data_IF_425619506127
#
_entry.id   IF_425619506127
#
_cell.length_a   1.000
_cell.length_b   1.000
_cell.length_c   1.000
_cell.angle_alpha   90.00
_cell.angle_beta   90.00
_cell.angle_gamma   90.00
#
_symmetry.space_group_name_H-M   'P 1'
#
loop_
_entity.id
_entity.type
_entity.pdbx_description
1 polymer ?
#
# COMPACT_ATOMS: atom_id res chain seq x y z
N UNK A 1 0.01 34.37 -44.23
CA UNK A 1 0.52 35.80 -43.46
C UNK A 1 0.46 34.81 -42.22
N UNK A 2 1.72 35.07 -41.61
CA UNK A 2 2.53 34.66 -40.52
C UNK A 2 2.97 35.96 -39.62
N UNK A 3 2.13 36.11 -38.30
CA UNK A 3 2.94 36.83 -37.76
C UNK A 3 4.08 36.46 -36.90
N UNK A 4 5.14 36.45 -37.07
CA UNK A 4 6.26 36.02 -36.82
C UNK A 4 6.23 37.05 -35.29
N UNK A 5 5.76 36.32 -33.97
CA UNK A 5 6.05 36.94 -32.62
C UNK A 5 7.89 36.70 -32.54
N UNK A 6 8.56 37.83 -32.55
CA UNK A 6 10.18 37.48 -31.76
C UNK A 6 9.95 38.07 -30.47
N UNK A 7 10.12 37.69 -29.39
CA UNK A 7 10.59 37.95 -27.90
C UNK A 7 11.56 39.14 -27.87
N UNK A 8 10.93 40.40 -27.09
CA UNK A 8 11.52 41.72 -26.94
C UNK A 8 12.74 41.84 -25.65
N UNK A 9 12.66 40.42 -24.99
CA UNK A 9 13.46 40.64 -23.98
C UNK A 9 14.99 40.70 -23.64
N UNK A 10 15.57 41.10 -24.70
CA UNK A 10 17.27 41.62 -24.91
C UNK A 10 17.51 43.26 -25.68
N UNK A 11 17.55 43.80 -24.10
CA UNK A 11 17.55 45.31 -24.10
C UNK A 11 18.29 45.67 -22.97
N UNK A 12 19.81 45.38 -23.22
CA UNK A 12 20.83 45.78 -22.71
C UNK A 12 21.04 47.91 -22.84
N UNK A 13 20.52 48.53 -21.79
CA UNK A 13 20.64 49.62 -21.62
C UNK A 13 21.43 49.72 -20.57
N UNK A 14 22.78 50.29 -20.80
CA UNK A 14 24.17 50.76 -20.18
C UNK A 14 24.13 52.32 -20.78
N UNK A 15 23.44 52.65 -19.42
CA UNK A 15 23.31 54.59 -19.44
C UNK A 15 24.04 54.53 -18.61
N UNK A 16 25.07 54.96 -18.66
CA UNK A 16 26.38 55.53 -17.50
C UNK A 16 25.93 57.08 -17.18
N UNK A 17 25.26 57.21 -16.16
CA UNK A 17 25.05 58.44 -15.56
C UNK A 17 26.22 58.93 -14.54
N UNK A 18 26.35 59.09 -14.78
CA UNK A 18 28.02 60.17 -14.43
C UNK A 18 27.48 61.55 -13.52
N UNK A 19 27.66 61.46 -11.89
CA UNK A 19 27.23 62.11 -10.96
C UNK A 19 27.71 62.21 -10.45
N UNK A 20 27.76 63.81 -10.47
CA UNK A 20 29.67 64.37 -9.35
C UNK A 20 29.88 64.56 -7.89
N UNK A 21 31.10 63.83 -7.82
CA UNK A 21 31.67 63.55 -6.64
C UNK A 21 31.41 65.14 -5.80
N UNK A 22 30.33 63.99 -4.26
CA UNK A 22 30.68 65.32 -3.37
C UNK A 22 31.70 64.93 -2.23
N UNK A 23 32.32 65.61 -1.62
CA UNK A 23 33.26 65.55 -0.92
C UNK A 23 32.95 64.62 0.29
N UNK A 24 34.44 63.96 0.66
CA UNK A 24 34.15 62.66 1.62
C UNK A 24 33.77 63.51 3.06
N UNK A 25 32.52 63.28 3.86
CA UNK A 25 32.45 63.69 5.87
C UNK A 25 33.18 62.33 5.90
N UNK A 26 34.50 62.12 6.34
CA UNK A 26 35.08 60.67 7.21
C UNK A 26 33.96 60.24 8.12
N UNK A 27 33.22 59.07 8.19
CA UNK A 27 32.64 58.75 9.40
C UNK A 27 33.33 57.64 9.59
N UNK A 28 33.82 57.56 10.61
CA UNK A 28 34.36 57.01 11.01
C UNK A 28 33.77 55.70 11.45
N UNK A 29 32.86 54.65 10.81
CA UNK A 29 32.53 53.22 11.21
C UNK A 29 33.30 52.60 12.02
N UNK A 30 32.44 52.14 12.94
CA UNK A 30 32.87 51.79 13.82
C UNK A 30 33.06 50.32 13.01
N UNK A 31 34.09 49.66 13.29
CA UNK A 31 34.51 48.14 12.91
C UNK A 31 33.34 47.25 13.53
N UNK A 32 32.42 47.44 13.29
CA UNK A 32 31.19 46.50 13.24
C UNK A 32 31.70 44.66 13.28
N UNK A 33 32.59 44.41 14.11
CA UNK A 33 32.78 42.68 14.02
C UNK A 33 31.49 42.11 14.24
N UNK A 34 30.77 41.57 13.09
CA UNK A 34 29.78 40.63 13.04
C UNK A 34 30.19 39.68 13.75
N UNK A 35 29.74 39.60 15.17
CA UNK A 35 29.44 38.75 15.89
C UNK A 35 28.70 37.68 15.25
N UNK A 36 28.62 36.51 14.52
CA UNK A 36 28.10 35.26 13.82
C UNK A 36 27.81 34.69 15.04
N UNK A 37 26.44 35.36 15.84
CA UNK A 37 25.61 34.41 16.49
C UNK A 37 24.75 33.73 15.99
N UNK A 38 24.88 32.98 15.15
CA UNK A 38 23.48 31.94 15.22
C UNK A 38 24.30 30.40 15.14
N UNK A 39 25.24 29.77 15.71
CA UNK A 39 25.16 28.81 15.89
C UNK A 39 23.91 27.91 16.80
N UNK A 40 23.49 28.27 17.26
CA UNK A 40 21.98 28.01 18.06
C UNK A 40 20.64 27.65 17.20
N UNK A 41 20.37 28.67 16.30
CA UNK A 41 19.42 28.51 15.67
C UNK A 41 19.24 27.47 14.25
N UNK A 42 20.97 27.47 13.54
CA UNK A 42 21.04 25.94 13.17
C UNK A 42 21.15 24.90 13.27
N UNK A 43 21.50 24.96 15.02
CA UNK A 43 21.25 23.52 15.57
C UNK A 43 19.87 22.80 15.89
N UNK A 44 18.98 24.61 16.33
CA UNK A 44 17.37 23.79 16.52
C UNK A 44 16.67 23.35 15.59
N UNK A 45 17.13 24.16 14.35
CA UNK A 45 16.61 23.64 13.03
C UNK A 45 17.28 22.02 12.88
N UNK A 46 18.22 21.69 12.85
CA UNK A 46 18.87 20.25 12.49
C UNK A 46 18.12 19.81 13.51
N UNK A 47 18.03 19.36 14.99
CA UNK A 47 17.04 18.97 15.86
C UNK A 47 15.80 18.62 15.03
N UNK A 48 15.09 19.74 14.91
CA UNK A 48 13.59 19.55 14.16
C UNK A 48 13.13 18.56 13.07
N UNK A 49 14.45 18.89 12.45
CA UNK A 49 14.75 18.44 11.00
C UNK A 49 14.87 16.61 11.49
N UNK A 50 15.85 16.32 12.22
CA UNK A 50 15.79 14.71 12.50
C UNK A 50 15.08 14.02 13.14
N UNK A 51 14.36 14.69 14.08
CA UNK A 51 13.08 14.33 14.97
C UNK A 51 11.99 13.89 13.69
N UNK A 52 11.79 14.90 13.08
CA UNK A 52 10.61 14.55 12.46
C UNK A 52 11.45 13.56 11.28
N UNK A 53 12.66 13.39 10.80
CA UNK A 53 13.03 12.25 9.62
C UNK A 53 12.88 11.02 10.42
N UNK A 54 12.87 10.94 11.89
CA UNK A 54 12.71 9.99 12.53
C UNK A 54 11.34 9.32 12.90
N UNK A 55 10.41 10.23 13.00
CA UNK A 55 9.15 9.86 13.54
C UNK A 55 8.64 9.28 12.02
N UNK A 56 8.54 10.51 10.74
CA UNK A 56 8.65 9.84 9.40
C UNK A 56 8.82 8.26 9.26
N UNK A 57 10.04 8.48 9.46
CA UNK A 57 10.71 6.32 8.81
C UNK A 57 10.05 5.47 10.11
N UNK A 58 9.94 5.96 11.22
CA UNK A 58 8.77 5.43 12.08
C UNK A 58 7.55 4.99 11.97
N UNK A 59 6.79 5.62 11.50
CA UNK A 59 5.63 5.57 11.40
C UNK A 59 6.09 4.57 9.98
N UNK A 60 6.82 4.81 8.84
CA UNK A 60 6.90 3.78 8.17
C UNK A 60 7.22 2.75 8.29
N UNK A 61 8.21 2.32 9.08
CA UNK A 61 8.62 1.25 9.81
C UNK A 61 7.80 0.09 10.87
N UNK A 62 6.91 1.18 11.24
CA UNK A 62 5.50 0.33 11.93
C UNK A 62 4.25 -0.04 11.45
N UNK A 63 4.03 0.71 9.90
CA UNK A 63 3.54 0.15 8.65
C UNK A 63 4.00 -1.01 7.74
N UNK A 64 5.81 -1.03 7.70
CA UNK A 64 6.31 -2.55 7.32
C UNK A 64 6.11 -3.71 8.22
N UNK A 65 6.19 -3.32 9.61
CA UNK A 65 6.17 -4.53 11.00
C UNK A 65 4.97 -4.86 10.62
N UNK A 66 3.82 -4.60 10.10
CA UNK A 66 2.54 -4.94 9.96
C UNK A 66 2.42 -5.77 8.86
N UNK A 67 3.05 -6.00 7.62
CA UNK A 67 3.18 -6.67 6.29
C UNK A 67 3.62 -7.64 6.58
N UNK A 68 3.58 -8.56 6.47
CA UNK A 68 4.30 -9.23 6.20
C UNK A 68 5.12 -9.96 4.84
N UNK A 69 6.13 -10.59 4.38
CA UNK A 69 6.52 -10.68 3.39
C UNK A 69 5.92 -10.36 2.06
N UNK A 70 6.38 -9.46 1.17
CA UNK A 70 5.52 -9.29 -0.04
C UNK A 70 5.13 -10.24 -0.83
N UNK A 71 4.20 -10.55 -0.83
CA UNK A 71 3.74 -11.82 -1.93
C UNK A 71 3.58 -11.79 -3.51
N UNK A 72 4.34 -12.40 -3.88
CA UNK A 72 4.35 -12.13 -5.47
C UNK A 72 3.55 -13.70 -6.25
N UNK A 73 2.31 -13.14 -7.08
CA UNK A 73 2.01 -14.27 -7.90
C UNK A 73 2.04 -13.80 -9.51
N UNK A 74 2.78 -15.10 -9.55
CA UNK A 74 2.90 -14.98 -11.26
C UNK A 74 1.79 -15.39 -12.04
N UNK A 75 1.55 -14.58 -12.96
CA UNK A 75 0.63 -15.06 -14.38
C UNK A 75 1.70 -15.89 -15.47
N UNK A 76 1.19 -17.08 -15.58
CA UNK A 76 2.41 -17.93 -16.47
C UNK A 76 1.40 -18.35 -17.39
N UNK A 77 1.43 -19.13 -18.44
CA UNK A 77 0.98 -20.14 -19.56
C UNK A 77 0.32 -21.33 -18.24
N UNK A 78 0.53 -21.82 -17.45
CA UNK A 78 -0.02 -23.24 -16.68
C UNK A 78 -1.22 -22.32 -15.69
N UNK A 79 -1.28 -20.85 -15.89
CA UNK A 79 -2.07 -20.75 -14.59
C UNK A 79 -1.79 -19.62 -13.90
N UNK A 80 -1.67 -19.17 -12.25
CA UNK A 80 -1.36 -18.51 -11.65
C UNK A 80 -0.37 -19.42 -10.44
N UNK A 81 1.11 -19.22 -10.06
CA UNK A 81 1.79 -19.65 -9.17
C UNK A 81 2.14 -18.59 -8.50
N UNK A 82 1.84 -18.95 -7.51
CA UNK A 82 1.10 -19.96 -6.72
C UNK A 82 -0.67 -19.33 -6.82
N UNK A 83 -1.46 -20.39 -6.68
CA UNK A 83 -2.78 -20.46 -7.28
C UNK A 83 -3.58 -20.08 -6.01
N UNK A 84 -3.00 -20.24 -4.83
CA UNK A 84 -3.69 -19.98 -3.51
C UNK A 84 -2.85 -19.15 -2.77
N UNK A 85 -3.19 -17.92 -2.02
CA UNK A 85 -2.07 -17.64 -0.57
C UNK A 85 -2.74 -17.25 0.40
N UNK A 86 -2.43 -17.52 1.20
CA UNK A 86 -2.73 -16.61 2.68
C UNK A 86 -1.90 -15.21 3.21
N UNK A 87 -2.74 -14.70 3.00
CA UNK A 87 -2.32 -13.01 3.59
C UNK A 87 -3.35 -12.22 5.00
N UNK A 88 -2.64 -11.58 5.61
CA UNK A 88 -3.25 -10.67 6.71
C UNK A 88 -3.70 -10.03 6.20
N UNK A 89 -4.81 -8.95 6.62
CA UNK A 89 -5.17 -7.24 6.71
C UNK A 89 -4.02 -6.12 6.48
N UNK A 90 -4.18 -5.53 5.94
CA UNK A 90 -3.00 -4.93 5.27
C UNK A 90 -1.44 -5.43 4.86
N UNK A 91 -1.67 -6.42 4.52
CA UNK A 91 -0.42 -6.99 3.22
C UNK A 91 -0.57 -6.83 2.23
N UNK A 92 0.72 -6.77 1.08
CA UNK A 92 0.71 -6.30 0.03
C UNK A 92 0.97 -7.42 -0.74
N UNK A 93 0.05 -7.50 -1.71
CA UNK A 93 0.17 -8.81 -2.74
C UNK A 93 0.13 -8.42 -4.34
N UNK A 94 1.58 -8.81 -4.58
CA UNK A 94 1.84 -8.25 -6.46
C UNK A 94 1.48 -9.41 -7.38
N UNK A 95 1.42 -9.25 -8.17
CA UNK A 95 0.83 -9.60 -9.81
C UNK A 95 1.76 -9.64 -10.65
N UNK A 96 2.97 -10.35 -11.39
CA UNK A 96 3.78 -10.37 -12.34
C UNK A 96 2.89 -10.93 -13.35
N UNK A 97 3.11 -10.56 -14.25
CA UNK A 97 2.85 -11.26 -16.12
C UNK A 97 3.40 -11.38 -16.41
N UNK A 98 3.70 -12.87 -16.84
CA UNK A 98 5.08 -13.11 -17.69
C UNK A 98 4.51 -14.04 -18.89
N UNK A 99 3.39 -13.74 -19.24
CA UNK A 99 2.67 -13.94 -20.62
C UNK A 99 2.82 -12.81 -21.10
N UNK A 100 2.62 -13.00 -22.63
CA UNK A 100 2.70 -11.89 -23.86
C UNK A 100 1.34 -11.29 -23.86
N UNK A 101 0.10 -11.97 -23.07
CA UNK A 101 -1.24 -11.69 -23.42
C UNK A 101 -1.33 -10.38 -21.84
N UNK A 102 -1.98 -9.30 -22.45
CA UNK A 102 -2.16 -8.41 -20.74
C UNK A 102 -3.29 -8.58 -20.59
N UNK A 103 -3.04 -8.91 -18.91
CA UNK A 103 -4.17 -9.33 -17.88
C UNK A 103 -5.21 -7.83 -17.33
N UNK A 104 -6.39 -8.42 -16.97
CA UNK A 104 -7.40 -7.72 -16.07
C UNK A 104 -7.56 -8.24 -14.58
N UNK A 105 -7.31 -8.45 -13.54
CA UNK A 105 -7.46 -9.23 -12.42
C UNK A 105 -9.36 -8.35 -12.11
N UNK A 106 -10.25 -8.97 -11.30
CA UNK A 106 -11.33 -8.42 -10.96
C UNK A 106 -11.69 -9.57 -9.85
N UNK A 107 -12.23 -9.10 -8.99
CA UNK A 107 -13.19 -9.89 -7.71
C UNK A 107 -14.49 -9.26 -7.63
N UNK A 108 -15.40 -10.09 -6.79
CA UNK A 108 -16.47 -9.81 -6.72
C UNK A 108 -16.58 -9.18 -4.93
N UNK A 109 -15.57 -9.64 -4.41
CA UNK A 109 -15.51 -9.49 -2.57
C UNK A 109 -14.22 -9.34 -2.10
N UNK A 110 -12.98 -9.95 -3.00
CA UNK A 110 -11.75 -9.42 -2.25
C UNK A 110 -11.44 -7.82 -1.66
N UNK A 111 -11.55 -7.64 -0.77
CA UNK A 111 -11.29 -6.01 -0.22
C UNK A 111 -9.55 -5.92 -0.11
N UNK A 112 -9.68 -4.40 -1.06
CA UNK A 112 -8.14 -3.97 -1.18
C UNK A 112 -8.28 -2.64 -0.90
N UNK A 113 -7.69 -1.69 -0.60
CA UNK A 113 -7.23 -0.45 -0.62
C UNK A 113 -8.27 0.31 -1.41
N UNK A 114 -8.88 1.08 -1.61
CA UNK A 114 -9.96 1.87 -2.18
C UNK A 114 -11.02 0.65 -2.95
N UNK A 115 -11.23 -0.37 -1.91
CA UNK A 115 -12.76 -1.14 -3.01
C UNK A 115 -12.13 -2.28 -2.71
N UNK A 116 -13.03 -3.16 -3.81
CA UNK A 116 -12.92 -4.39 -4.15
C UNK A 116 -11.89 -4.71 -5.69
N UNK A 117 -11.05 -5.89 -5.52
CA UNK A 117 -10.24 -5.92 -6.24
C UNK A 117 -10.35 -5.73 -8.14
N UNK A 118 -10.18 -4.71 -8.63
CA UNK A 118 -10.08 -4.73 -9.75
C UNK A 118 -9.05 -3.79 -10.51
N UNK A 119 -8.00 -4.44 -11.52
CA UNK A 119 -6.76 -3.88 -11.92
C UNK A 119 -6.98 -3.62 -13.36
N UNK A 120 -5.90 -2.21 -13.34
CA UNK A 120 -5.92 -2.06 -14.82
C UNK A 120 -5.35 -3.07 -15.52
N UNK A 121 -4.88 -3.27 -17.12
CA UNK A 121 -4.21 -3.81 -17.62
C UNK A 121 -2.87 -4.02 -17.08
N UNK A 122 -2.85 -5.44 -16.77
CA UNK A 122 -1.29 -5.63 -16.39
C UNK A 122 -0.38 -6.15 -17.25
N UNK A 123 0.24 -5.54 -18.22
CA UNK A 123 1.37 -5.66 -19.65
C UNK A 123 2.39 -6.90 -19.49
N UNK A 124 2.50 -7.44 -20.35
CA UNK A 124 3.32 -8.58 -20.81
C UNK A 124 4.56 -7.83 -19.60
N UNK A 125 5.53 -9.01 -18.90
CA UNK A 125 6.46 -8.52 -17.89
C UNK A 125 6.48 -7.60 -16.81
N UNK A 126 5.50 -7.11 -16.86
CA UNK A 126 5.16 -5.85 -15.71
C UNK A 126 4.19 -6.13 -14.55
N UNK A 127 4.68 -5.42 -13.09
CA UNK A 127 4.14 -6.10 -12.06
C UNK A 127 3.10 -5.11 -11.13
N UNK A 128 1.94 -5.21 -11.02
CA UNK A 128 0.15 -4.93 -10.30
C UNK A 128 0.49 -5.44 -9.02
N UNK A 129 0.49 -4.38 -8.07
CA UNK A 129 0.49 -4.41 -6.52
C UNK A 129 -0.56 -3.47 -6.02
N UNK A 130 -1.42 -4.73 -5.09
CA UNK A 130 -2.78 -4.32 -4.15
C UNK A 130 -1.84 -4.57 -2.80
N UNK A 131 -2.85 -3.60 -1.88
CA UNK A 131 -2.80 -3.56 -0.15
C UNK A 131 -4.19 -4.24 -0.06
N UNK A 132 -4.62 -5.46 0.72
CA UNK A 132 -5.44 -5.85 1.21
C UNK A 132 -5.53 -4.73 2.57
N UNK A 133 -7.29 -5.09 2.39
CA UNK A 133 -7.83 -3.68 3.16
C UNK A 133 -7.58 -3.90 5.18
N UNK A 134 -6.85 -3.19 5.61
CA UNK A 134 -6.53 -3.07 7.01
C UNK A 134 -7.45 -3.81 8.18
N UNK A 135 -8.63 -3.29 7.68
CA UNK A 135 -9.78 -3.72 8.01
C UNK A 135 -11.08 -4.65 7.68
N UNK A 136 -10.16 -5.91 6.56
CA UNK A 136 -10.83 -6.99 5.59
C UNK A 136 -11.17 -8.09 6.72
N UNK A 137 -12.16 -8.74 6.61
CA UNK A 137 -12.70 -9.79 7.13
C UNK A 137 -12.05 -10.51 6.97
N UNK A 138 -11.93 -11.67 7.65
CA UNK A 138 -11.23 -13.16 7.59
C UNK A 138 -12.23 -13.70 6.38
N UNK A 139 -11.37 -14.28 5.72
CA UNK A 139 -12.43 -15.67 5.06
C UNK A 139 -11.41 -15.59 3.84
N UNK A 140 -12.08 -16.74 2.70
CA UNK A 140 -11.65 -16.83 1.42
C UNK A 140 -12.17 -16.23 -0.01
N UNK A 141 -11.79 -15.22 -0.72
CA UNK A 141 -11.96 -14.57 -1.75
C UNK A 141 -11.16 -15.29 -3.35
N UNK A 142 -12.07 -15.30 -4.17
CA UNK A 142 -11.76 -15.85 -5.78
C UNK A 142 -11.45 -14.40 -6.37
N UNK A 143 -10.80 -14.21 -7.03
CA UNK A 143 -10.52 -13.90 -8.16
C UNK A 143 -10.53 -14.18 -9.49
N UNK A 144 -10.48 -13.75 -10.35
CA UNK A 144 -10.78 -14.14 -11.96
C UNK A 144 -9.99 -13.33 -13.05
N UNK A 145 -9.28 -13.67 -14.09
CA UNK A 145 -9.10 -12.63 -15.19
C UNK A 145 -10.37 -12.47 -15.90
N UNK A 146 -10.57 -11.33 -16.19
CA UNK A 146 -10.99 -10.77 -17.58
C UNK A 146 -10.86 -10.76 -19.01
N UNK A 147 -9.82 -10.96 -19.01
CA UNK A 147 -8.90 -11.33 -20.57
C UNK A 147 -8.66 -13.19 -20.69
N UNK A 148 -8.37 -13.69 -19.79
CA UNK A 148 -8.16 -15.37 -19.69
C UNK A 148 -9.67 -16.03 -18.69
N UNK A 149 -10.37 -16.58 -19.48
CA UNK A 149 -11.04 -17.65 -18.87
C UNK A 149 -10.06 -18.87 -18.24
N UNK A 150 -8.89 -19.38 -17.96
CA UNK A 150 -8.11 -20.13 -17.38
C UNK A 150 -7.57 -19.24 -16.13
N UNK A 151 -7.51 -18.44 -15.99
CA UNK A 151 -6.71 -17.79 -14.58
C UNK A 151 -7.65 -17.23 -13.20
N UNK A 152 -7.78 -18.14 -12.44
CA UNK A 152 -8.41 -18.25 -11.05
C UNK A 152 -8.06 -18.17 -10.21
N UNK A 153 -7.89 -16.91 -9.47
CA UNK A 153 -6.83 -17.17 -7.76
C UNK A 153 -7.68 -17.39 -6.95
N UNK A 154 -6.93 -17.74 -5.46
CA UNK A 154 -7.94 -17.60 -4.07
C UNK A 154 -7.09 -16.79 -3.32
N UNK A 155 -7.52 -16.24 -2.61
CA UNK A 155 -6.70 -15.29 -1.34
C UNK A 155 -7.67 -15.49 -0.09
N UNK A 156 -7.04 -16.53 0.63
CA UNK A 156 -7.36 -16.49 2.58
C UNK A 156 -6.84 -15.53 2.84
N UNK A 157 -7.69 -14.57 3.44
CA UNK A 157 -7.42 -13.15 4.37
C UNK A 157 -7.45 -14.50 6.05
N UNK A 158 -6.22 -14.44 6.38
CA UNK A 158 -6.03 -15.01 7.55
C UNK A 158 -6.80 -13.83 8.93
N UNK A 159 -7.58 -14.44 10.16
CA UNK A 159 -7.99 -13.88 11.46
C UNK A 159 -6.57 -13.13 11.77
N UNK A 160 -6.26 -12.08 12.38
CA UNK A 160 -5.37 -11.15 12.81
C UNK A 160 -5.36 -12.49 14.62
N UNK A 161 -3.70 -12.99 15.17
CA UNK A 161 -3.47 -13.40 15.56
C UNK A 161 -4.03 -12.58 17.28
N UNK A 162 -4.33 -13.58 18.02
CA UNK A 162 -5.11 -13.12 19.09
C UNK A 162 -3.83 -12.18 20.09
N UNK A 163 -3.68 -10.92 19.99
CA UNK A 163 -2.65 -10.42 20.98
C UNK A 163 -2.10 -11.36 22.39
N UNK A 164 -1.30 -11.92 22.56
CA UNK A 164 -0.94 -12.86 23.44
C UNK A 164 -1.61 -12.23 25.24
N UNK A 165 -2.19 -12.59 25.75
CA UNK A 165 -2.72 -12.02 26.70
C UNK A 165 -1.58 -11.68 27.77
N UNK A 166 -1.11 -11.34 28.66
CA UNK A 166 0.06 -10.81 29.41
C UNK A 166 0.01 -12.15 30.04
N UNK A 167 1.17 -13.11 30.39
CA UNK A 167 1.03 -14.71 30.50
C UNK A 167 0.64 -14.17 31.98
N UNK A 168 -0.52 -14.42 33.00
CA UNK A 168 -0.79 -14.29 34.35
C UNK A 168 0.62 -15.14 34.66
N UNK A 169 1.17 -14.84 35.73
CA UNK A 169 2.39 -15.74 36.22
C UNK A 169 1.60 -16.95 36.95
N UNK A 170 1.93 -17.68 37.07
CA UNK A 170 1.21 -19.03 38.09
C UNK A 170 1.87 -19.13 39.21
N UNK A 171 1.00 -18.37 39.84
CA UNK A 171 1.82 -18.71 41.61
C UNK A 171 2.79 -19.86 41.43
N UNK A 172 3.76 -19.95 42.00
CA UNK A 172 4.68 -20.80 42.53
C UNK A 172 3.88 -21.68 43.47
N UNK A 173 3.72 -22.90 42.96
CA UNK A 173 2.66 -23.91 43.43
C UNK A 173 4.32 -24.80 44.54
N UNK A 174 3.88 -24.34 45.45
CA UNK A 174 5.03 -25.28 46.66
C UNK A 174 5.55 -26.36 46.31
N UNK A 175 6.61 -26.87 46.39
CA UNK A 175 7.12 -28.41 46.11
C UNK A 175 6.82 -28.96 47.11
N UNK A 176 6.15 -30.10 47.19
CA UNK A 176 5.91 -30.89 48.29
C UNK A 176 7.33 -32.08 47.90
N UNK A 177 7.32 -32.56 49.15
CA UNK A 177 8.73 -33.57 49.13
C UNK A 177 8.30 -35.04 48.05
N UNK A 178 9.77 -35.20 47.45
CA UNK A 178 10.25 -37.01 46.66
C UNK A 178 9.49 -37.64 47.40
N UNK A 179 8.88 -39.14 47.28
CA UNK A 179 8.82 -40.25 47.56
C UNK A 179 9.83 -40.94 46.27
N UNK A 180 10.79 -41.74 46.37
CA UNK A 180 11.71 -42.62 46.03
C UNK A 180 11.66 -44.12 46.07
N UNK A 181 11.73 -44.48 44.45
CA UNK A 181 12.14 -46.14 44.43
C UNK A 181 11.14 -47.19 43.83
N UNK A 182 11.16 -47.24 42.81
CA UNK A 182 10.93 -48.93 42.14
C UNK A 182 11.68 -48.84 41.32
N UNK A 183 12.82 -49.72 40.82
CA UNK A 183 13.10 -50.42 39.73
C UNK A 183 13.39 -50.79 38.42
N UNK A 184 14.14 -51.11 37.79
CA UNK A 184 14.08 -51.44 36.09
C UNK A 184 13.53 -52.98 35.78
N UNK A 185 13.06 -53.00 34.73
CA UNK A 185 12.36 -54.17 33.98
C UNK A 185 12.61 -54.00 32.63
N UNK A 186 14.19 -54.86 32.23
CA UNK A 186 14.33 -54.68 30.65
C UNK A 186 13.44 -56.18 30.05
N UNK A 187 13.14 -56.19 28.92
CA UNK A 187 13.01 -57.04 27.60
C UNK A 187 11.89 -56.83 26.35
N UNK A 188 12.68 -56.70 25.45
CA UNK A 188 11.70 -57.30 24.10
C UNK A 188 11.90 -56.67 23.17
N UNK A 189 12.83 -57.26 22.00
CA UNK A 189 12.63 -56.40 20.39
C UNK A 189 11.41 -56.86 19.46
N UNK A 190 10.70 -56.29 19.54
CA UNK A 190 9.47 -56.95 18.42
C UNK A 190 9.04 -55.33 17.28
N UNK A 191 9.72 -55.62 16.48
CA UNK A 191 9.09 -55.00 14.77
C UNK A 191 8.21 -56.37 14.45
N UNK A 192 7.66 -56.57 13.39
CA UNK A 192 6.92 -55.19 13.04
C UNK A 192 4.94 -55.13 12.80
N UNK A 193 4.79 -54.19 12.50
CA UNK A 193 3.52 -54.68 11.34
C UNK A 193 2.90 -52.49 10.89
N UNK A 194 3.00 -52.61 9.45
CA UNK A 194 2.31 -50.94 9.30
C UNK A 194 1.16 -51.23 9.21
N UNK A 195 -0.24 -50.72 9.71
CA UNK A 195 -1.44 -50.57 9.37
C UNK A 195 -1.17 -49.78 7.72
N UNK A 196 -2.00 -50.47 6.66
CA UNK A 196 -2.46 -49.82 5.48
C UNK A 196 -2.86 -48.50 5.47
N UNK A 197 -2.52 -47.82 4.72
CA UNK A 197 -2.78 -46.05 4.60
C UNK A 197 -4.81 -46.04 4.76
N UNK A 198 -5.22 -45.58 5.65
CA UNK A 198 -6.75 -45.40 5.14
C UNK A 198 -6.50 -44.10 4.19
N UNK A 199 -7.03 -44.57 2.77
CA UNK A 199 -7.31 -43.16 2.25
C UNK A 199 -8.46 -42.56 2.33
N UNK A 200 -8.77 -41.13 2.76
CA UNK A 200 -10.02 -40.24 2.94
C UNK A 200 -10.53 -40.52 1.75
N UNK A 201 -11.73 -40.95 2.44
CA UNK A 201 -12.98 -40.93 1.74
C UNK A 201 -13.50 -39.70 1.66
N UNK A 202 -13.95 -38.89 0.26
CA UNK A 202 -14.55 -37.75 0.17
C UNK A 202 -15.47 -37.69 0.32
N UNK A 203 -15.88 -37.18 1.15
CA UNK A 203 -18.12 -36.97 1.57
C UNK A 203 -18.93 -36.33 0.20
N UNK A 204 -17.86 -35.77 -0.25
CA UNK A 204 -19.26 -35.23 -1.70
C UNK A 204 -19.41 -36.13 -3.15
N UNK A 205 -18.70 -37.36 -2.75
CA UNK A 205 -19.13 -38.41 -3.77
C UNK A 205 -20.55 -38.66 -3.69
N UNK A 206 -21.42 -38.24 -4.02
CA UNK A 206 -22.75 -38.47 -4.28
C UNK A 206 -23.26 -39.14 -5.15
N UNK A 207 -23.85 -40.15 -5.03
CA UNK A 207 -24.36 -41.34 -5.31
C UNK A 207 -24.74 -40.79 -6.94
N UNK A 208 -24.02 -41.37 -8.11
CA UNK A 208 -25.08 -42.30 -9.06
C UNK A 208 -26.36 -41.64 -9.71
N UNK A 209 -26.17 -40.08 -9.97
CA UNK A 209 -27.33 -39.70 -10.48
C UNK A 209 -26.69 -39.98 -12.00
N UNK A 210 -27.61 -40.35 -13.20
CA UNK A 210 -27.75 -40.43 -14.33
C UNK A 210 -27.62 -38.97 -15.05
N UNK A 211 -26.56 -38.66 -15.52
CA UNK A 211 -26.79 -36.66 -16.08
C UNK A 211 -27.30 -37.23 -17.44
N UNK A 212 -28.58 -36.42 -17.67
CA UNK A 212 -29.48 -36.68 -19.19
C UNK A 212 -28.48 -36.11 -19.89
N UNK A 213 -28.91 -36.66 -21.56
CA UNK A 213 -28.19 -36.29 -22.55
C UNK A 213 -28.22 -34.49 -22.71
N UNK A 214 -27.46 -33.88 -22.74
CA UNK A 214 -28.01 -32.22 -23.05
C UNK A 214 -28.70 -32.36 -24.73
N UNK A 215 -29.40 -31.28 -24.60
CA UNK A 215 -30.16 -31.35 -26.01
C UNK A 215 -29.22 -30.54 -26.79
N UNK A 216 -28.72 -30.56 -27.55
CA UNK A 216 -28.33 -29.69 -29.13
C UNK A 216 -28.71 -28.63 -29.06
N UNK A 217 -28.32 -27.46 -28.59
CA UNK A 217 -28.98 -26.42 -29.08
C UNK A 217 -27.84 -25.93 -30.26
N UNK A 218 -28.51 -26.41 -31.33
CA UNK A 218 -28.58 -25.25 -33.00
C UNK A 218 -28.12 -24.11 -32.74
N UNK A 219 -27.03 -23.40 -33.29
CA UNK A 219 -26.78 -22.16 -33.22
C UNK A 219 -27.42 -21.21 -34.22
N UNK A 220 -28.95 -20.57 -33.43
CA UNK A 220 -29.28 -19.63 -34.75
C UNK A 220 -28.92 -18.45 -35.01
N UNK A 221 -28.09 -18.29 -35.45
CA UNK A 221 -27.57 -16.89 -36.04
C UNK A 221 -28.02 -16.17 -36.65
N UNK A 222 -28.58 -14.52 -35.57
CA UNK A 222 -29.44 -13.96 -35.91
C UNK A 222 -28.62 -13.18 -37.35
N UNK A 223 -29.83 -12.61 -38.29
CA UNK A 223 -29.21 -11.61 -39.22
C UNK A 223 -28.84 -10.46 -38.70
N UNK A 224 -27.48 -10.17 -39.47
CA UNK A 224 -26.84 -8.93 -39.25
C UNK A 224 -27.71 -7.84 -39.93
N UNK A 225 -27.88 -6.45 -38.75
CA UNK A 225 -28.55 -5.26 -39.95
C UNK A 225 -27.56 -4.67 -40.47
N UNK A 226 -28.71 -4.42 -41.92
CA UNK A 226 -28.07 -3.56 -42.69
C UNK A 226 -27.41 -2.25 -42.52
N UNK A 227 -26.39 -2.09 -42.60
CA UNK A 227 -25.24 -1.19 -42.51
C UNK A 227 -25.73 0.25 -43.26
N UNK A 228 -26.36 1.13 -42.18
CA UNK A 228 -26.70 2.36 -42.12
C UNK A 228 -25.34 3.33 -43.08
N UNK A 229 -25.33 3.78 -44.13
CA UNK A 229 -24.47 5.07 -44.24
C UNK A 229 -24.84 6.33 -43.75
N UNK A 230 -23.37 7.03 -43.62
CA UNK A 230 -23.45 8.21 -42.94
C UNK A 230 -24.50 9.28 -42.81
N UNK A 231 -24.93 9.80 -41.92
CA UNK A 231 -25.67 10.78 -41.75
C UNK A 231 -24.06 11.65 -40.95
N UNK A 232 -23.88 12.75 -41.78
CA UNK A 232 -22.98 13.89 -41.35
C UNK A 232 -22.69 14.32 -39.55
N UNK A 233 -22.24 14.44 -38.85
CA UNK A 233 -22.67 15.08 -37.34
C UNK A 233 -22.26 16.94 -37.59
N UNK A 234 -23.09 17.43 -36.96
CA UNK A 234 -22.85 18.93 -37.69
C UNK A 234 -22.07 19.36 -36.35
N UNK A 235 -21.37 20.52 -36.08
CA UNK A 235 -20.11 20.88 -35.77
C UNK A 235 -20.30 21.22 -34.19
N UNK A 236 -19.82 20.42 -33.12
CA UNK A 236 -19.81 20.75 -31.93
C UNK A 236 -18.88 22.09 -31.89
N UNK A 237 -19.71 23.49 -31.31
CA UNK A 237 -20.15 24.46 -31.20
C UNK A 237 -19.58 24.38 -29.27
N UNK A 238 -18.60 23.73 -28.74
CA UNK A 238 -18.13 23.48 -27.48
C UNK A 238 -17.65 25.00 -26.83
N UNK A 239 -18.67 25.55 -26.16
CA UNK A 239 -18.56 26.32 -25.26
C UNK A 239 -17.85 25.90 -24.37
N UNK A 240 -16.50 25.22 -23.49
CA UNK A 240 -15.97 24.91 -22.60
C UNK A 240 -15.14 26.00 -21.86
N UNK A 241 -16.05 26.45 -21.00
CA UNK A 241 -15.11 27.51 -20.07
C UNK A 241 -14.17 26.69 -19.12
N UNK A 242 -13.08 27.17 -19.28
CA UNK A 242 -12.41 26.62 -18.13
C UNK A 242 -12.55 26.59 -16.83
N UNK A 243 -12.40 25.17 -16.72
CA UNK A 243 -12.91 24.64 -15.24
C UNK A 243 -11.51 25.47 -14.05
N UNK A 244 -12.19 26.59 -13.35
CA UNK A 244 -11.18 27.10 -12.46
C UNK A 244 -11.04 26.30 -11.20
N UNK A 245 -9.21 26.16 -11.07
CA UNK A 245 -8.96 25.36 -10.51
C UNK A 245 -9.33 25.84 -9.14
N UNK A 246 -9.73 25.34 -8.02
CA UNK A 246 -9.73 25.85 -6.37
C UNK A 246 -7.98 26.50 -5.92
N UNK A 247 -7.64 27.41 -5.68
CA UNK A 247 -6.69 28.29 -5.22
C UNK A 247 -6.68 27.93 -3.62
N UNK A 248 -5.95 26.04 -3.55
CA UNK A 248 -5.63 26.28 -2.11
C UNK A 248 -4.78 26.91 -1.69
N UNK A 249 -4.34 28.12 -1.38
CA UNK A 249 -2.89 29.01 -1.04
C UNK A 249 -2.59 28.57 0.22
N UNK A 250 -1.39 28.90 0.47
CA UNK A 250 -0.47 28.00 1.67
C UNK A 250 -1.04 29.03 2.87
N UNK A 251 -1.46 29.65 3.38
CA UNK A 251 -2.03 30.12 4.47
C UNK A 251 -3.07 29.99 5.12
N UNK A 252 -3.82 28.69 4.56
CA UNK A 252 -4.39 27.97 5.91
C UNK A 252 -3.94 26.47 6.41
N UNK A 253 -2.83 26.05 6.11
CA UNK A 253 -2.32 24.64 6.85
C UNK A 253 -1.28 25.20 7.93
N UNK A 254 -0.80 26.43 7.98
CA UNK A 254 -0.20 26.96 8.71
C UNK A 254 -0.49 26.83 10.35
N UNK A 255 -1.57 27.03 10.55
CA UNK A 255 -2.42 27.48 11.42
C UNK A 255 -2.48 26.07 11.96
N UNK A 256 -3.14 24.76 11.54
CA UNK A 256 -3.34 23.76 12.20
C UNK A 256 -2.16 23.39 12.62
N UNK A 257 -1.03 23.27 11.62
CA UNK A 257 0.20 22.21 12.13
C UNK A 257 1.07 22.89 13.79
N UNK A 258 0.65 24.57 13.74
CA UNK A 258 1.26 25.01 14.78
C UNK A 258 0.13 24.95 16.28
N UNK A 259 -1.22 24.64 16.22
CA UNK A 259 -1.94 24.04 17.51
C UNK A 259 -1.51 22.81 17.41
N UNK A 260 -1.69 22.10 16.54
CA UNK A 260 -1.29 20.60 17.04
C UNK A 260 -0.01 20.48 17.94
N UNK A 261 1.36 21.10 17.41
CA UNK A 261 2.56 20.93 18.05
C UNK A 261 2.57 21.72 19.66
N UNK A 262 1.51 23.02 19.79
CA UNK A 262 1.37 23.59 21.08
C UNK A 262 1.30 22.19 21.65
N UNK A 263 -0.30 21.59 21.62
CA UNK A 263 -0.92 20.61 21.78
C UNK A 263 -0.03 19.67 22.70
N UNK A 264 0.73 19.04 21.58
CA UNK A 264 1.73 17.79 22.02
C UNK A 264 2.65 18.11 23.01
N UNK A 265 3.58 19.29 22.74
CA UNK A 265 4.05 20.30 23.57
C UNK A 265 3.58 20.07 25.01
N UNK A 266 2.94 20.49 25.51
CA UNK A 266 1.75 20.79 26.41
C UNK A 266 1.80 19.36 26.99
N UNK A 267 1.45 18.52 26.60
CA UNK A 267 0.46 16.96 26.99
C UNK A 267 2.01 16.30 27.50
N UNK A 268 3.60 16.91 27.29
CA UNK A 268 5.04 16.30 26.85
C UNK A 268 4.88 16.87 28.21
N UNK A 269 5.08 18.54 28.70
CA UNK A 269 5.35 18.60 30.21
C UNK A 269 4.29 18.54 31.59
N UNK A 270 3.09 18.15 30.83
CA UNK A 270 2.45 17.51 31.94
C UNK A 270 2.65 16.58 32.49
N UNK A 271 3.11 15.33 31.32
CA UNK A 271 3.04 14.43 31.99
C UNK A 271 4.76 14.23 32.67
N UNK A 272 5.71 14.82 32.25
CA UNK A 272 6.52 14.95 33.43
C UNK A 272 6.73 15.49 34.49
N UNK A 273 5.97 16.24 34.51
CA UNK A 273 5.28 16.93 35.89
C UNK A 273 4.87 16.10 36.92
N UNK A 274 4.12 15.32 36.52
CA UNK A 274 3.20 14.33 37.67
C UNK A 274 4.14 13.30 38.03
N UNK A 275 5.30 12.99 37.20
CA UNK A 275 6.41 12.03 37.88
C UNK A 275 6.91 11.96 39.00
N UNK A 276 7.01 13.42 39.12
CA UNK A 276 7.94 14.58 40.59
C UNK A 276 6.93 14.60 42.30
N UNK A 277 5.96 13.67 42.05
CA UNK A 277 5.03 14.18 43.40
C UNK A 277 4.52 12.99 43.73
#
# INVERSE_FOLDING_TARGET
MVASLHPHWHSTDTEEVSVPVHASKTHTEPVRRYAVRHPAAIVGVMLVLGLGMVFVRGVQELRGQAGGSPVIIRITPAGLEPQDVSLSPGQTITWRNEQDAPHILTSDALPVEGGILSTPHILPGTDFSARIAPDAEPGNFTYVSLTAENITGTVTIAAPAPTPLPSSIAAPVSAGPSRPIAAPVSAGPSRPIAPLASIPRNPYALEGTPIPPSPALSPQIPPLPPSSRGTPLPPLAASVRPFTQPQTGPRGMGAALIISMILVVGLCVRLTRKGHS
#
